data_IF_948612150669
#
_entry.id   IF_948612150669
#
_cell.length_a   1.000
_cell.length_b   1.000
_cell.length_c   1.000
_cell.angle_alpha   90.00
_cell.angle_beta   90.00
_cell.angle_gamma   90.00
#
_symmetry.space_group_name_H-M   'P 1'
#
loop_
_entity.id
_entity.type
_entity.pdbx_description
1 polymer ?
#
# COMPACT_ATOMS: atom_id res chain seq x y z
N UNK A 1 -8.11 8.49 -15.57
CA UNK A 1 -7.20 9.46 -15.28
C UNK A 1 -5.84 9.22 -14.84
N UNK A 2 -6.12 7.83 -13.33
CA UNK A 2 -5.19 8.02 -11.97
C UNK A 2 -4.39 6.53 -12.92
N UNK A 3 -5.04 5.52 -13.37
CA UNK A 3 -4.58 4.61 -13.95
C UNK A 3 -3.43 4.24 -14.87
N UNK A 4 -3.69 5.12 -15.93
CA UNK A 4 -2.93 5.59 -17.06
C UNK A 4 -1.37 6.39 -16.40
N UNK A 5 -1.64 7.05 -16.08
CA UNK A 5 -0.76 7.92 -15.36
C UNK A 5 0.42 6.95 -14.11
N UNK A 6 -0.17 5.78 -13.32
CA UNK A 6 0.55 5.40 -13.06
C UNK A 6 1.47 4.08 -13.31
N UNK A 7 0.13 3.66 -14.88
CA UNK A 7 1.25 2.65 -15.95
C UNK A 7 2.52 3.48 -16.39
N UNK A 8 1.89 4.71 -16.97
CA UNK A 8 3.48 5.33 -17.55
C UNK A 8 4.95 5.45 -16.65
N UNK A 9 4.10 5.74 -15.50
CA UNK A 9 5.11 6.21 -14.46
C UNK A 9 5.95 4.51 -14.20
N UNK A 10 5.39 3.17 -14.88
CA UNK A 10 5.68 1.41 -14.54
C UNK A 10 5.24 0.88 -13.11
N UNK A 11 4.44 2.11 -12.13
CA UNK A 11 4.36 2.20 -10.87
C UNK A 11 3.46 0.83 -10.70
N UNK A 12 2.26 0.68 -11.75
CA UNK A 12 1.22 -0.49 -12.12
C UNK A 12 1.49 -0.79 -13.05
N UNK A 13 0.81 -2.27 -13.45
CA UNK A 13 1.31 -3.17 -14.87
C UNK A 13 -0.49 -3.78 -15.01
N UNK A 14 -0.74 -4.16 -16.37
CA UNK A 14 -1.73 -4.77 -16.90
C UNK A 14 -1.32 -6.67 -16.28
N UNK A 15 -2.41 -7.25 -16.31
CA UNK A 15 -2.55 -8.74 -15.83
C UNK A 15 -2.15 -9.16 -17.41
N UNK A 16 -1.51 -10.39 -17.37
CA UNK A 16 -1.06 -11.66 -18.78
C UNK A 16 -1.46 -11.19 -19.67
N UNK A 17 -3.10 -10.73 -19.62
CA UNK A 17 -4.02 -10.43 -20.94
C UNK A 17 -4.30 -9.18 -21.29
N UNK A 18 -3.50 -8.48 -20.80
CA UNK A 18 -2.92 -6.71 -20.93
C UNK A 18 -4.34 -6.10 -20.44
N UNK A 19 -5.14 -6.48 -19.79
CA UNK A 19 -6.01 -5.65 -19.23
C UNK A 19 -5.72 -5.22 -17.51
N UNK A 20 -6.13 -4.64 -17.25
CA UNK A 20 -5.97 -3.58 -15.76
C UNK A 20 -6.76 -4.21 -14.81
N UNK A 21 -8.26 -4.65 -15.21
CA UNK A 21 -9.19 -5.36 -14.39
C UNK A 21 -9.41 -4.83 -12.82
N UNK A 22 -9.82 -3.85 -13.20
CA UNK A 22 -9.83 -2.70 -11.96
C UNK A 22 -10.65 -3.20 -10.49
N UNK A 23 -11.52 -3.93 -10.61
CA UNK A 23 -12.53 -4.83 -9.97
C UNK A 23 -12.08 -5.82 -9.29
N UNK A 24 -10.71 -6.50 -9.39
CA UNK A 24 -10.17 -7.54 -8.95
C UNK A 24 -9.64 -7.05 -7.70
N UNK A 25 -9.90 -7.94 -6.96
CA UNK A 25 -8.99 -7.61 -5.41
C UNK A 25 -7.33 -7.90 -5.71
N UNK A 26 -6.55 -7.06 -5.28
CA UNK A 26 -5.22 -6.99 -4.65
C UNK A 26 -4.77 -8.09 -4.02
N UNK A 27 -3.85 -8.43 -4.09
CA UNK A 27 -3.03 -9.39 -3.51
C UNK A 27 -2.10 -8.89 -2.84
N UNK A 28 -1.64 -9.26 -1.92
CA UNK A 28 -0.90 -8.86 -1.20
C UNK A 28 0.48 -8.69 -1.50
N UNK A 29 0.91 -10.09 -2.20
CA UNK A 29 2.72 -9.69 -2.74
C UNK A 29 2.28 -8.76 -3.83
N UNK A 30 1.28 -8.54 -4.71
CA UNK A 30 0.94 -7.60 -5.56
C UNK A 30 0.71 -6.51 -4.81
N UNK A 31 0.16 -5.98 -3.56
CA UNK A 31 0.00 -4.52 -3.35
C UNK A 31 1.74 -4.24 -2.91
N UNK A 32 2.66 -5.44 -2.24
CA UNK A 32 4.24 -4.90 -2.03
C UNK A 32 4.88 -4.78 -2.90
N UNK A 33 4.70 -5.26 -4.55
CA UNK A 33 5.29 -4.67 -5.69
C UNK A 33 4.84 -3.43 -5.39
N UNK A 34 3.65 -3.08 -5.83
CA UNK A 34 3.01 -1.86 -6.17
C UNK A 34 4.02 -0.63 -4.92
N UNK A 35 3.82 -0.66 -3.90
CA UNK A 35 4.45 0.09 -2.70
C UNK A 35 5.91 0.39 -3.33
N UNK A 36 6.62 -1.03 -3.30
CA UNK A 36 8.54 -0.85 -3.35
C UNK A 36 8.74 -0.19 -4.18
N UNK A 37 7.97 -0.59 -5.62
CA UNK A 37 8.25 0.10 -7.05
C UNK A 37 7.84 1.63 -7.29
N UNK A 38 6.98 1.97 -6.62
CA UNK A 38 6.22 3.38 -6.84
C UNK A 38 6.79 4.21 -5.92
N UNK A 39 7.99 4.16 -4.86
CA UNK A 39 8.97 4.69 -3.99
C UNK A 39 10.15 4.66 -3.93
N UNK A 40 10.92 3.45 -4.98
CA UNK A 40 12.21 3.60 -5.07
C UNK A 40 13.11 2.78 -4.25
N UNK A 41 12.55 1.75 -3.76
CA UNK A 41 13.00 1.26 -2.34
C UNK A 41 13.70 0.42 -2.55
N UNK A 42 14.74 0.28 -3.42
CA UNK A 42 15.70 -0.97 -4.01
C UNK A 42 17.14 -1.56 -2.86
N UNK A 43 16.99 -0.67 -2.40
CA UNK A 43 18.63 -0.90 -1.96
C UNK A 43 18.91 -1.37 -0.79
N UNK A 44 17.91 -2.70 0.02
CA UNK A 44 18.18 -3.14 0.88
C UNK A 44 17.36 -4.63 0.70
N UNK A 45 18.01 -5.53 0.35
CA UNK A 45 17.50 -6.81 0.72
C UNK A 45 17.60 -7.80 1.47
N UNK A 46 16.90 -8.81 1.71
CA UNK A 46 17.27 -9.84 3.13
C UNK A 46 16.91 -10.89 2.78
N UNK A 47 17.12 -12.33 3.19
CA UNK A 47 16.80 -13.71 3.51
C UNK A 47 15.36 -14.04 4.15
N UNK A 48 13.99 -13.81 3.66
CA UNK A 48 13.48 -13.91 3.73
C UNK A 48 12.97 -16.19 4.27
N UNK A 49 12.49 -15.78 5.52
CA UNK A 49 12.15 -16.84 6.26
C UNK A 49 10.92 -17.63 6.14
N UNK A 50 10.06 -16.98 5.38
CA UNK A 50 8.78 -17.41 5.23
C UNK A 50 8.58 -18.69 4.11
N UNK A 51 7.60 -19.52 4.71
CA UNK A 51 7.70 -20.74 3.90
C UNK A 51 6.96 -20.76 2.58
N UNK A 52 5.97 -19.98 2.51
CA UNK A 52 5.41 -19.60 0.78
C UNK A 52 6.25 -18.48 0.07
N UNK A 53 7.39 -17.83 0.37
CA UNK A 53 8.30 -17.25 -0.16
C UNK A 53 9.44 -17.83 -0.62
N UNK A 54 9.39 -18.72 -1.69
CA UNK A 54 10.32 -18.72 -2.40
C UNK A 54 11.24 -17.84 -3.45
N UNK A 55 12.77 -18.39 -3.48
CA UNK A 55 14.01 -17.20 -4.42
C UNK A 55 13.10 -17.11 -5.73
N UNK A 56 12.72 -18.29 -6.03
CA UNK A 56 12.50 -18.25 -7.80
C UNK A 56 11.15 -17.41 -7.77
N UNK A 57 10.29 -16.98 -7.01
CA UNK A 57 9.29 -15.99 -7.00
C UNK A 57 9.01 -14.70 -7.63
N UNK A 58 8.58 -14.70 -8.07
CA UNK A 58 8.90 -12.66 -8.90
C UNK A 58 8.50 -11.68 -8.03
N UNK A 59 7.87 -12.25 -6.64
CA UNK A 59 7.26 -11.38 -5.82
C UNK A 59 8.64 -10.91 -4.83
N UNK A 60 9.35 -12.29 -4.52
CA UNK A 60 10.47 -11.95 -3.98
C UNK A 60 11.24 -11.36 -3.34
N UNK A 61 12.08 -10.16 -3.99
CA UNK A 61 12.48 -9.47 -4.61
C UNK A 61 12.08 -7.86 -3.53
N UNK A 62 10.75 -7.57 -4.20
CA UNK A 62 10.01 -7.09 -3.22
C UNK A 62 9.68 -7.12 -1.81
N UNK A 63 9.34 -8.52 -1.19
CA UNK A 63 9.01 -9.04 -0.25
C UNK A 63 10.06 -9.10 0.98
N UNK A 64 11.19 -9.49 -0.20
CA UNK A 64 12.76 -9.16 0.76
C UNK A 64 13.04 -7.08 1.49
N UNK A 65 12.78 -6.48 0.47
CA UNK A 65 12.72 -5.13 0.60
C UNK A 65 11.76 -4.43 1.47
N UNK A 66 10.35 -5.06 1.35
CA UNK A 66 9.76 -4.85 2.52
C UNK A 66 9.50 -4.46 3.72
N UNK A 67 9.65 -6.53 4.28
CA UNK A 67 10.43 -7.00 5.26
C UNK A 67 11.61 -6.33 5.68
N UNK A 68 12.73 -5.91 4.91
CA UNK A 68 14.02 -5.01 5.36
C UNK A 68 13.71 -4.07 5.63
N UNK A 69 12.73 -3.02 5.05
CA UNK A 69 12.43 -1.67 5.41
C UNK A 69 11.45 -1.50 6.41
N UNK A 70 10.65 -2.45 7.03
CA UNK A 70 9.63 -2.39 8.07
C UNK A 70 8.12 -2.18 7.23
N UNK A 71 8.38 -2.54 6.34
CA UNK A 71 6.75 -2.30 5.45
C UNK A 71 5.79 -3.13 5.62
N UNK A 72 6.41 -4.31 5.61
CA UNK A 72 5.14 -5.44 6.05
C UNK A 72 6.13 -6.32 7.35
N UNK A 73 4.80 -7.04 7.62
CA UNK A 73 5.42 -8.55 8.49
C UNK A 73 4.94 -9.75 7.96
N UNK A 74 4.91 -10.55 8.13
CA UNK A 74 4.48 -12.34 8.00
C UNK A 74 2.74 -12.32 8.58
N UNK A 75 1.99 -12.61 7.88
CA UNK A 75 0.78 -13.12 8.82
C UNK A 75 1.27 -14.17 10.05
N UNK A 76 2.39 -14.75 10.03
CA UNK A 76 2.71 -15.48 11.30
C UNK A 76 4.61 -15.56 10.99
N UNK A 77 4.92 -15.99 12.32
CA UNK A 77 6.50 -15.92 11.85
C UNK A 77 7.19 -17.11 10.70
N UNK A 78 6.31 -18.13 9.92
CA UNK A 78 6.88 -18.69 9.15
C UNK A 78 5.74 -18.31 8.01
N UNK A 79 5.10 -17.65 8.02
CA UNK A 79 4.14 -17.16 6.43
C UNK A 79 3.99 -15.53 6.40
N UNK A 80 4.49 -15.42 5.26
CA UNK A 80 4.34 -14.11 4.34
C UNK A 80 2.60 -13.64 4.11
N UNK A 81 1.46 -15.07 3.79
CA UNK A 81 0.75 -14.94 3.98
C UNK A 81 -0.01 -14.80 1.89
N UNK A 82 1.11 -15.08 0.79
CA UNK A 82 1.00 -15.39 -0.34
C UNK A 82 -0.30 -15.55 -1.36
N UNK A 83 -0.86 -15.20 -1.77
CA UNK A 83 -1.87 -15.58 -2.87
C UNK A 83 -2.63 -15.16 -2.00
N UNK A 84 -3.11 -14.34 -0.62
CA UNK A 84 -4.58 -13.90 -0.18
C UNK A 84 -4.44 -12.16 -0.76
N UNK A 85 -5.94 -12.32 -0.57
CA UNK A 85 -6.39 -10.59 -1.00
C UNK A 85 -6.06 -10.01 0.10
N UNK A 86 -5.03 -9.19 0.08
CA UNK A 86 -5.53 -7.98 1.41
C UNK A 86 -6.48 -6.63 1.58
N UNK A 87 -6.58 -6.85 2.90
CA UNK A 87 -7.78 -5.66 3.17
C UNK A 87 -7.15 -4.42 2.94
N UNK A 88 -8.17 -3.35 3.27
CA UNK A 88 -8.01 -2.23 3.14
C UNK A 88 -7.38 -1.80 3.98
N UNK A 89 -7.51 -2.01 5.38
CA UNK A 89 -6.67 -1.55 6.36
C UNK A 89 -5.09 -1.81 6.49
N UNK A 90 -5.07 -3.04 6.15
CA UNK A 90 -3.71 -3.50 6.07
C UNK A 90 -2.73 -2.98 4.89
N UNK A 91 -3.84 -2.87 3.41
CA UNK A 91 -2.77 -1.62 2.42
C UNK A 91 -2.51 -0.51 2.86
N UNK A 92 -3.56 0.17 4.26
CA UNK A 92 -3.55 1.19 4.54
C UNK A 92 -2.47 1.66 5.10
N UNK A 93 -2.14 0.22 6.21
CA UNK A 93 -0.18 0.36 6.74
C UNK A 93 0.79 0.06 6.40
N UNK A 94 0.51 -1.13 5.38
CA UNK A 94 1.49 -0.92 4.44
C UNK A 94 2.32 0.23 3.35
N UNK A 95 0.83 1.03 3.20
CA UNK A 95 1.33 2.62 2.40
C UNK A 95 2.02 3.72 3.61
N UNK A 96 1.61 3.71 4.83
CA UNK A 96 1.63 4.50 5.83
C UNK A 96 3.24 4.02 5.72
N UNK A 97 4.03 3.07 5.73
CA UNK A 97 4.71 2.34 6.44
C UNK A 97 5.82 2.62 5.05
N UNK A 98 5.72 2.58 4.20
CA UNK A 98 6.31 3.31 2.70
C UNK A 98 6.48 4.38 2.58
N UNK A 99 5.30 5.33 2.92
CA UNK A 99 5.82 6.60 3.14
C UNK A 99 6.79 7.08 4.08
N UNK A 100 6.69 6.53 5.03
CA UNK A 100 7.64 6.95 6.30
C UNK A 100 9.07 6.13 5.70
N UNK A 101 9.06 5.06 5.26
CA UNK A 101 10.49 4.27 4.84
C UNK A 101 11.02 5.56 3.73
N UNK A 102 10.30 5.91 2.43
CA UNK A 102 10.63 6.92 1.89
C UNK A 102 11.06 8.10 2.15
N UNK A 103 10.93 8.71 3.65
CA UNK A 103 11.26 9.76 4.43
C UNK A 103 9.96 10.58 4.21
N UNK A 104 8.75 10.63 3.74
CA UNK A 104 8.20 11.19 3.46
C UNK A 104 7.27 11.64 5.16
N UNK A 105 6.97 12.82 5.25
CA UNK A 105 6.05 13.26 6.85
C UNK A 105 4.68 13.10 6.77
N UNK A 106 3.82 12.51 7.01
CA UNK A 106 2.67 12.78 7.29
C UNK A 106 2.33 13.69 8.24
N UNK A 107 2.22 14.55 7.58
CA UNK A 107 1.52 15.66 9.16
C UNK A 107 -0.02 15.65 10.12
N UNK A 108 0.54 15.57 10.78
CA UNK A 108 -0.64 15.80 12.37
C UNK A 108 -1.87 16.24 12.08
N UNK A 109 -2.47 16.39 10.73
CA UNK A 109 -3.38 17.34 10.27
C UNK A 109 -5.07 16.34 11.67
N UNK A 110 -6.10 16.76 11.21
CA UNK A 110 -7.12 16.09 12.24
C UNK A 110 -7.63 14.95 11.23
N UNK A 111 -7.57 13.94 11.95
CA UNK A 111 -7.95 12.91 11.24
C UNK A 111 -9.29 12.85 10.77
N UNK A 112 -9.70 12.17 9.91
CA UNK A 112 -11.14 11.97 9.08
C UNK A 112 -11.76 11.15 9.56
N UNK A 113 -13.04 11.61 11.10
CA UNK A 113 -13.56 10.38 11.58
C UNK A 113 -14.55 9.57 10.59
N UNK A 114 -14.23 8.19 10.40
CA UNK A 114 -15.46 7.28 9.51
C UNK A 114 -16.29 7.09 10.31
N UNK A 115 -17.94 6.51 9.64
CA UNK A 115 -18.79 5.93 10.40
C UNK A 115 -18.62 4.83 10.64
N UNK A 116 -17.77 3.95 10.35
CA UNK A 116 -17.45 2.72 10.55
C UNK A 116 -15.91 2.66 11.24
N UNK A 117 -15.62 3.51 11.74
CA UNK A 117 -14.12 3.49 12.58
C UNK A 117 -13.78 2.77 13.68
N UNK A 118 -14.93 2.42 14.23
CA UNK A 118 -15.18 1.22 15.53
C UNK A 118 -14.23 -0.21 14.47
N UNK A 119 -14.93 -0.58 13.45
CA UNK A 119 -14.11 -1.63 12.97
C UNK A 119 -13.32 -1.59 12.41
N UNK A 120 -11.91 -0.72 12.33
CA UNK A 120 -10.84 -0.29 12.40
C UNK A 120 -10.38 -1.10 13.64
N UNK A 121 -9.00 -2.18 13.05
CA UNK A 121 -8.56 -2.65 14.00
C UNK A 121 -7.27 -1.81 14.85
N UNK A 122 -6.88 -2.05 16.13
CA UNK A 122 -6.21 -1.47 16.98
C UNK A 122 -5.37 -1.30 16.36
N UNK A 123 -4.31 -1.93 15.83
CA UNK A 123 -2.94 -2.02 14.90
C UNK A 123 -2.90 -1.43 13.85
N UNK A 124 -3.90 -1.10 13.23
CA UNK A 124 -4.18 0.06 11.97
C UNK A 124 -4.68 1.41 12.21
N UNK A 125 -5.56 1.87 13.49
CA UNK A 125 -6.11 3.00 13.27
C UNK A 125 -4.96 4.33 13.28
N UNK A 126 -3.96 4.03 13.79
CA UNK A 126 -3.04 5.58 13.81
C UNK A 126 -2.63 5.34 12.43
N UNK A 127 -2.22 4.61 11.38
CA UNK A 127 -1.85 4.58 9.83
C UNK A 127 -2.92 5.41 8.83
N UNK A 128 -4.37 4.61 9.21
CA UNK A 128 -5.72 5.21 8.43
C UNK A 128 -5.93 6.23 8.94
N UNK A 129 -5.94 7.04 10.41
CA UNK A 129 -6.09 8.65 10.90
C UNK A 129 -4.82 9.02 10.20
N UNK A 130 -3.30 8.89 9.82
CA UNK A 130 -2.50 9.70 9.23
C UNK A 130 -2.87 9.97 7.85
N UNK A 131 -3.15 8.94 7.04
CA UNK A 131 -3.65 8.80 6.04
C UNK A 131 -5.05 9.60 5.53
N UNK A 132 -6.04 9.19 6.09
CA UNK A 132 -7.14 10.17 5.96
C UNK A 132 -6.83 11.86 5.93
N UNK A 133 -6.18 11.77 7.27
CA UNK A 133 -5.75 13.47 7.59
C UNK A 133 -4.80 14.04 6.46
N UNK A 134 -3.86 13.39 5.55
CA UNK A 134 -3.47 13.80 4.69
C UNK A 134 -4.07 13.24 3.28
N UNK A 135 -5.22 13.11 3.12
CA UNK A 135 -6.53 12.96 2.11
C UNK A 135 -6.05 12.09 1.10
N UNK A 136 -4.84 10.94 1.80
CA UNK A 136 -4.56 9.78 0.90
C UNK A 136 -5.61 8.54 0.83
N UNK A 137 -6.02 8.23 1.88
CA UNK A 137 -7.26 7.85 1.68
C UNK A 137 -8.50 8.24 2.17
N UNK A 138 -9.48 8.30 2.09
CA UNK A 138 -11.11 8.87 1.87
C UNK A 138 -12.26 7.65 1.83
N UNK A 139 -13.36 7.81 2.79
CA UNK A 139 -14.68 7.16 2.95
C UNK A 139 -15.02 7.36 1.94
N UNK A 140 -16.28 6.50 1.53
CA UNK A 140 -17.42 6.78 0.63
C UNK A 140 -18.24 8.24 1.27
N UNK A 141 -19.32 8.18 -0.26
CA UNK A 141 -20.59 8.81 -0.01
C UNK A 141 -21.00 9.31 1.59
N UNK A 142 -21.41 8.14 2.08
CA UNK A 142 -21.61 7.85 3.57
C UNK A 142 -20.58 7.73 4.99
N UNK A 143 -19.26 8.14 4.41
CA UNK A 143 -18.28 8.43 5.00
C UNK A 143 -17.55 6.82 5.80
N UNK A 144 -17.65 5.68 5.12
CA UNK A 144 -17.09 4.59 5.52
C UNK A 144 -15.90 3.97 4.97
N UNK A 145 -14.69 3.46 5.42
CA UNK A 145 -13.65 3.28 4.70
C UNK A 145 -13.71 2.06 4.77
N UNK A 146 -14.68 0.91 5.39
CA UNK A 146 -14.81 -0.66 4.67
C UNK A 146 -13.35 -1.29 5.35
N UNK A 147 -12.58 -1.20 7.16
CA UNK A 147 -11.35 -1.50 6.74
C UNK A 147 -11.32 -2.75 6.43
N UNK A 148 -11.99 -3.95 6.47
CA UNK A 148 -12.06 -5.45 6.50
C UNK A 148 -11.73 -5.85 4.77
N UNK A 149 -12.84 -5.39 4.10
CA UNK A 149 -12.99 -5.39 2.93
C UNK A 149 -11.75 -5.49 2.04
N UNK A 150 -11.62 -6.29 1.15
CA UNK A 150 -10.74 -6.62 0.33
C UNK A 150 -10.58 -5.18 -0.60
N UNK A 151 -8.93 -5.07 -0.74
CA UNK A 151 -8.90 -3.34 -1.75
C UNK A 151 -9.16 -4.37 -3.17
N UNK A 152 -9.45 -3.23 -4.02
CA UNK A 152 -9.46 -3.70 -5.29
C UNK A 152 -8.38 -3.05 -5.97
N UNK A 153 -7.73 -3.51 -6.84
CA UNK A 153 -6.77 -2.57 -7.97
C UNK A 153 -7.05 -1.48 -8.30
N UNK A 154 -8.16 -0.89 -8.39
CA UNK A 154 -8.61 0.06 -8.98
C UNK A 154 -8.46 1.35 -7.69
N UNK A 155 -9.26 0.91 -6.31
CA UNK A 155 -9.10 1.61 -5.31
C UNK A 155 -7.38 1.86 -4.26
N UNK A 156 -6.87 0.91 -4.71
CA UNK A 156 -5.09 0.81 -4.87
C UNK A 156 -4.31 1.66 -5.60
N UNK A 157 -4.96 1.82 -6.48
CA UNK A 157 -4.62 2.71 -7.91
C UNK A 157 -4.59 4.39 -7.50
N UNK A 158 -5.87 4.35 -7.06
CA UNK A 158 -6.22 6.15 -6.42
C UNK A 158 -5.62 6.42 -5.54
N UNK A 159 -5.84 5.05 -4.34
CA UNK A 159 -4.88 5.87 -3.29
C UNK A 159 -3.51 5.86 -3.34
N UNK A 160 -2.70 4.85 -4.44
CA UNK A 160 -1.15 5.09 -4.75
C UNK A 160 -1.17 6.31 -5.62
N UNK A 161 -2.12 6.48 -6.40
CA UNK A 161 -1.67 8.47 -7.34
C UNK A 161 -2.04 9.37 -6.20
N UNK A 162 -2.68 9.43 -5.06
CA UNK A 162 -2.38 10.28 -4.43
C UNK A 162 -1.58 10.81 -3.69
N UNK A 163 -0.72 9.26 -3.31
CA UNK A 163 0.65 9.40 -2.29
C UNK A 163 1.81 9.79 -3.23
N UNK A 164 1.59 9.43 -4.58
CA UNK A 164 2.98 9.92 -4.95
C UNK A 164 2.77 11.39 -5.88
N UNK A 165 1.41 12.09 -5.86
CA UNK A 165 1.14 13.08 -5.73
C UNK A 165 1.72 13.88 -4.53
N UNK A 166 1.47 13.59 -3.33
CA UNK A 166 1.96 14.03 -1.89
C UNK A 166 3.13 13.96 -1.76
N UNK A 167 4.57 12.76 -1.69
CA UNK A 167 5.57 12.78 -2.37
C UNK A 167 5.69 14.16 -3.43
N UNK A 168 5.61 14.01 -4.04
CA UNK A 168 6.58 15.15 -5.03
C UNK A 168 5.92 16.74 -4.56
N UNK A 169 4.70 16.88 -4.59
CA UNK A 169 4.48 18.28 -3.74
C UNK A 169 5.56 18.57 -2.29
N UNK A 170 5.74 17.54 -2.01
CA UNK A 170 6.58 17.38 -0.66
C UNK A 170 7.87 17.92 -0.66
N UNK A 171 8.64 17.52 -1.62
CA UNK A 171 9.70 17.55 -2.07
C UNK A 171 10.45 19.09 -3.04
N UNK A 172 9.10 19.28 -3.70
CA UNK A 172 9.21 20.80 -3.74
C UNK A 172 9.34 22.28 -3.46
N UNK A 173 8.65 21.59 -1.64
CA UNK A 173 8.61 23.16 -0.94
C UNK A 173 9.93 22.78 -0.03
N UNK A 174 10.95 22.27 -0.37
CA UNK A 174 12.42 22.41 0.61
C UNK A 174 13.15 23.20 -0.33
N UNK A 175 13.77 24.04 0.55
CA UNK A 175 14.40 25.45 0.05
C UNK A 175 15.94 24.78 -0.27
#
# INVERSE_FOLDING_TARGET
YNILNLYQKKIISGKENGRFAPQDNLSREEAVKILVGAFGLFEKQEDLHFSDCNVEDWYYPYVSIAVKSGIVRGVSETLFGTGTNINRQDFAVMLSRTLTAAGCKLNGAKAVSFADSEAISEYARADVDALSANGLFVGDESQRFYPQNSITRAEAAVAMERAVNFTESSQEVQP
#
